data_IF_237206278886
#
_entry.id   IF_237206278886
#
_cell.length_a   1.000
_cell.length_b   1.000
_cell.length_c   1.000
_cell.angle_alpha   90.00
_cell.angle_beta   90.00
_cell.angle_gamma   90.00
#
_symmetry.space_group_name_H-M   'P 1'
#
loop_
_entity.id
_entity.type
_entity.pdbx_description
1 polymer ?
#
# COMPACT_ATOMS: atom_id res chain seq x y z
N UNK A 1 -12.60 -0.47 38.83
CA UNK A 1 -12.07 0.25 37.59
C UNK A 1 -11.25 -0.31 36.72
N UNK A 2 -10.19 -1.71 37.04
CA UNK A 2 -9.65 -2.43 36.05
C UNK A 2 -9.94 -2.63 35.44
N UNK A 3 -11.00 -3.40 35.19
CA UNK A 3 -11.81 -3.83 34.38
C UNK A 3 -12.00 -3.05 33.33
N UNK A 4 -12.35 -1.61 33.49
CA UNK A 4 -12.83 -1.00 32.47
C UNK A 4 -11.60 -0.25 31.71
N UNK A 5 -10.56 -0.15 32.49
CA UNK A 5 -9.11 0.42 31.60
C UNK A 5 -8.52 -1.19 31.13
N UNK A 6 -8.56 -2.27 31.34
CA UNK A 6 -8.67 -3.42 30.53
C UNK A 6 -9.30 -3.44 29.75
N UNK A 7 -10.57 -3.20 29.45
CA UNK A 7 -11.45 -2.86 28.19
C UNK A 7 -11.17 -2.35 27.11
N UNK A 8 -10.54 -0.76 27.59
CA UNK A 8 -10.45 0.20 26.89
C UNK A 8 -8.71 -0.64 25.79
N UNK A 9 -8.02 -0.87 26.76
CA UNK A 9 -6.25 -1.47 26.56
C UNK A 9 -6.39 -2.29 25.72
N UNK A 10 -7.74 -3.35 25.52
CA UNK A 10 -7.85 -4.62 24.27
C UNK A 10 -8.64 -3.65 23.26
N UNK A 11 -9.44 -2.66 23.45
CA UNK A 11 -9.77 -2.02 22.18
C UNK A 11 -8.86 -1.15 21.32
N UNK A 12 -8.01 -0.58 22.20
CA UNK A 12 -7.03 0.12 21.69
C UNK A 12 -5.74 -0.66 20.76
N UNK A 13 -5.73 -1.54 21.15
CA UNK A 13 -4.77 -3.00 20.69
C UNK A 13 -5.50 -3.72 19.60
N UNK A 14 -6.21 -3.61 19.94
CA UNK A 14 -7.50 -4.38 18.78
C UNK A 14 -7.41 -3.28 17.11
N UNK A 15 -7.47 -2.26 17.05
CA UNK A 15 -7.43 -1.00 16.32
C UNK A 15 -6.22 -0.68 15.86
N UNK A 16 -5.66 -0.94 16.65
CA UNK A 16 -4.00 -0.65 16.01
C UNK A 16 -3.59 -1.06 15.20
N UNK A 17 -3.62 -2.41 15.16
CA UNK A 17 -3.50 -3.75 14.05
C UNK A 17 -3.09 -3.38 12.81
N UNK A 18 -4.40 -2.54 12.30
CA UNK A 18 -4.49 -2.47 10.57
C UNK A 18 -3.11 -2.11 10.36
N UNK A 19 -2.38 -3.25 9.66
CA UNK A 19 -1.40 -2.50 8.58
C UNK A 19 -1.88 -1.95 7.19
N UNK A 20 -1.23 -0.66 7.24
CA UNK A 20 -2.24 0.06 5.96
C UNK A 20 -0.32 0.30 4.70
N UNK A 21 -0.85 -0.06 3.71
CA UNK A 21 0.23 -0.25 2.88
C UNK A 21 0.06 1.40 1.78
N UNK A 22 1.03 1.65 1.28
CA UNK A 22 0.94 2.25 0.33
C UNK A 22 0.10 2.73 -0.70
N UNK A 23 -0.55 3.84 -1.45
CA UNK A 23 -0.92 3.77 -2.77
C UNK A 23 1.07 3.81 -3.32
N UNK A 24 0.82 2.88 -4.18
CA UNK A 24 2.16 2.88 -5.40
C UNK A 24 1.71 2.62 -6.93
N UNK A 25 2.30 3.59 -7.47
CA UNK A 25 1.93 3.93 -9.12
C UNK A 25 2.79 3.38 -9.82
N UNK A 26 1.95 2.35 -11.07
CA UNK A 26 3.30 1.96 -12.16
C UNK A 26 3.80 3.60 -13.16
N UNK A 27 5.08 3.35 -13.43
CA UNK A 27 5.63 4.41 -13.86
C UNK A 27 6.30 4.26 -15.59
N UNK A 28 6.81 2.88 -15.56
CA UNK A 28 6.90 2.18 -16.77
C UNK A 28 8.45 2.58 -16.95
N UNK A 29 9.26 3.51 -16.24
CA UNK A 29 10.53 4.31 -16.30
C UNK A 29 11.41 3.37 -16.83
N UNK A 30 11.62 1.71 -16.02
CA UNK A 30 12.90 0.96 -15.41
C UNK A 30 13.43 0.29 -16.62
N UNK A 31 12.87 0.49 -17.92
CA UNK A 31 13.35 0.09 -19.30
C UNK A 31 12.99 -1.09 -19.61
N UNK A 32 12.72 -2.39 -18.65
CA UNK A 32 12.16 -3.45 -19.26
C UNK A 32 10.54 -3.63 -19.05
N UNK A 33 9.87 -2.56 -18.72
CA UNK A 33 8.38 -3.05 -18.46
C UNK A 33 7.78 -4.60 -17.38
N UNK A 34 9.00 -4.87 -16.92
CA UNK A 34 8.61 -5.30 -15.81
C UNK A 34 7.91 -5.34 -14.41
N UNK A 35 6.95 -5.80 -14.11
CA UNK A 35 6.56 -5.97 -12.10
C UNK A 35 7.04 -5.69 -11.66
N UNK A 36 8.50 -6.71 -11.90
CA UNK A 36 9.57 -7.09 -10.73
C UNK A 36 10.40 -5.72 -10.43
N UNK A 37 10.79 -4.92 -11.74
CA UNK A 37 11.87 -4.75 -11.63
C UNK A 37 11.32 -3.17 -10.77
N UNK A 38 11.50 -2.49 -9.53
CA UNK A 38 11.82 -1.56 -8.39
C UNK A 38 11.61 -0.10 -9.55
N UNK A 39 12.16 -0.22 -9.98
CA UNK A 39 12.40 0.95 -10.92
C UNK A 39 11.30 1.35 -12.12
N UNK A 40 10.49 0.21 -12.15
CA UNK A 40 9.45 1.15 -13.08
C UNK A 40 7.99 0.84 -12.03
N UNK A 41 8.01 1.49 -10.26
CA UNK A 41 7.69 1.87 -9.49
C UNK A 41 7.86 3.15 -9.00
N UNK A 42 7.03 4.23 -8.34
CA UNK A 42 7.03 5.17 -8.17
C UNK A 42 8.03 5.46 -7.10
N UNK A 43 7.69 4.43 -5.68
CA UNK A 43 8.13 4.39 -4.69
C UNK A 43 9.50 3.63 -4.93
N UNK A 44 10.76 3.20 -6.41
CA UNK A 44 11.25 2.38 -5.83
C UNK A 44 11.24 0.78 -5.07
N UNK A 45 10.54 0.26 -5.46
CA UNK A 45 10.28 -1.27 -4.69
C UNK A 45 8.76 -1.47 -5.21
N UNK A 46 9.25 -3.32 -5.72
CA UNK A 46 8.10 -3.57 -6.31
C UNK A 46 6.79 -3.65 -5.22
N UNK A 47 5.50 -3.46 -5.13
CA UNK A 47 4.34 -3.41 -4.56
C UNK A 47 4.49 -4.97 -3.37
N UNK A 48 4.25 -4.62 -2.16
CA UNK A 48 3.63 -5.78 -0.94
C UNK A 48 2.74 -5.67 -1.21
N UNK A 49 1.85 -7.19 -0.22
CA UNK A 49 0.48 -7.22 -0.27
C UNK A 49 -0.51 -6.51 0.15
N UNK A 50 -0.07 -5.17 1.51
CA UNK A 50 -0.92 -3.59 1.73
C UNK A 50 -0.97 -2.79 0.87
N UNK A 51 -0.07 -3.04 -0.47
CA UNK A 51 0.00 -1.47 -0.76
C UNK A 51 -0.86 -1.59 -2.07
N UNK A 52 -1.32 -0.36 -2.09
CA UNK A 52 -2.76 -0.41 -3.41
C UNK A 52 -2.43 0.20 -4.83
N UNK A 53 -1.96 -0.62 -5.95
CA UNK A 53 -1.29 -0.19 -7.29
C UNK A 53 -2.32 0.65 -8.21
N UNK A 54 -1.82 1.54 -8.24
CA UNK A 54 -2.47 2.74 -9.27
C UNK A 54 -1.52 2.53 -10.46
N UNK A 55 -2.66 2.16 -11.90
CA UNK A 55 -1.88 2.43 -12.92
C UNK A 55 -2.90 3.44 -14.00
N UNK A 56 -2.53 4.78 -14.23
CA UNK A 56 -2.61 5.34 -15.06
C UNK A 56 -2.67 4.92 -16.30
N UNK A 57 -4.39 4.05 -16.85
CA UNK A 57 -4.37 3.85 -18.29
C UNK A 57 -4.83 5.47 -18.75
N UNK A 58 -3.88 5.94 -19.36
CA UNK A 58 -4.42 7.11 -20.32
C UNK A 58 -5.69 7.25 -20.99
N UNK A 59 -6.94 8.26 -20.83
CA UNK A 59 -7.86 7.56 -21.59
C UNK A 59 -7.93 7.15 -23.55
N UNK A 60 -8.39 6.32 -23.06
CA UNK A 60 -8.53 5.38 -25.18
C UNK A 60 -8.65 6.84 -25.79
N UNK A 61 -7.87 7.44 -26.40
CA UNK A 61 -8.15 7.91 -27.68
C UNK A 61 -9.03 7.63 -29.03
N UNK A 62 -10.35 8.53 -28.51
CA UNK A 62 -11.20 8.27 -29.59
C UNK A 62 -10.93 8.66 -30.96
#
# INVERSE_FOLDING_TARGET
>A
MCKKLIYLVSIVLFMGSVSQGADIQWTGLGGDNLWSTPENWDLGRVPTLEDEVRIDVPAAAA
#
